data_IF_112507585879
#
_entry.id   IF_112507585879
#
_cell.length_a   1.000
_cell.length_b   1.000
_cell.length_c   1.000
_cell.angle_alpha   90.00
_cell.angle_beta   90.00
_cell.angle_gamma   90.00
#
_symmetry.space_group_name_H-M   'P 1'
#
loop_
_entity.id
_entity.type
_entity.pdbx_description
1 polymer ?
#
# COMPACT_ATOMS: atom_id res chain seq x y z
N UNK A 1 -4.68 -0.50 -17.98
CA UNK A 1 -4.48 -2.35 -17.78
C UNK A 1 -3.81 -2.90 -16.67
N UNK A 2 -3.73 -3.81 -15.79
CA UNK A 2 -3.61 -4.53 -14.73
C UNK A 2 -2.38 -5.48 -15.43
N UNK A 3 -1.25 -5.14 -15.20
CA UNK A 3 0.05 -5.71 -15.92
C UNK A 3 -0.18 -7.30 -14.48
N UNK A 4 -0.27 -8.27 -15.18
CA UNK A 4 -0.21 -9.90 -14.48
C UNK A 4 1.43 -9.95 -14.37
N UNK A 5 2.02 -9.74 -13.16
CA UNK A 5 3.40 -9.82 -12.81
C UNK A 5 4.00 -11.76 -12.50
N UNK A 6 4.55 -12.11 -12.44
CA UNK A 6 5.10 -13.01 -12.19
C UNK A 6 5.17 -13.34 -10.76
N UNK A 7 6.37 -12.17 -10.15
CA UNK A 7 7.10 -11.81 -8.85
C UNK A 7 6.55 -10.41 -9.12
N UNK A 8 5.54 -9.75 -7.89
CA UNK A 8 5.25 -8.28 -8.00
C UNK A 8 6.44 -7.39 -7.21
N UNK A 9 7.35 -8.19 -6.53
CA UNK A 9 8.11 -7.67 -5.86
C UNK A 9 9.68 -7.18 -6.67
N UNK A 10 10.02 -8.42 -7.48
CA UNK A 10 10.91 -7.99 -7.79
C UNK A 10 10.73 -7.29 -9.27
N UNK A 11 9.47 -7.31 -9.86
CA UNK A 11 8.73 -6.39 -11.17
C UNK A 11 8.68 -5.01 -10.21
N UNK A 12 8.74 -5.45 -8.98
CA UNK A 12 8.70 -3.56 -8.77
C UNK A 12 9.59 -2.97 -8.31
N UNK A 13 10.97 -3.50 -7.83
CA UNK A 13 11.96 -3.22 -7.47
C UNK A 13 13.02 -3.05 -8.40
N UNK A 14 13.12 -3.57 -9.80
CA UNK A 14 13.50 -3.79 -11.09
C UNK A 14 13.14 -2.38 -12.01
N UNK A 15 11.85 -2.23 -11.86
CA UNK A 15 11.11 -1.14 -12.78
C UNK A 15 11.42 0.28 -11.56
N UNK A 16 11.16 0.19 -10.84
CA UNK A 16 11.89 1.60 -9.77
C UNK A 16 13.24 1.59 -10.18
N UNK A 17 14.20 0.89 -10.47
CA UNK A 17 15.76 1.18 -10.69
C UNK A 17 15.69 1.54 -11.91
N UNK A 18 15.08 1.00 -12.60
CA UNK A 18 15.29 1.18 -14.32
C UNK A 18 15.06 2.70 -14.48
N UNK A 19 13.58 2.89 -13.65
CA UNK A 19 13.03 4.41 -14.01
C UNK A 19 13.84 5.09 -13.42
N UNK A 20 14.74 5.08 -12.14
CA UNK A 20 15.11 6.13 -11.82
C UNK A 20 16.45 6.55 -12.42
N UNK A 21 17.12 5.41 -12.92
CA UNK A 21 18.43 5.33 -13.76
C UNK A 21 18.53 6.37 -15.40
N UNK A 22 17.07 6.01 -15.63
CA UNK A 22 16.50 6.26 -16.94
C UNK A 22 15.84 7.91 -16.98
N UNK A 23 15.26 8.07 -15.86
CA UNK A 23 15.37 10.00 -15.62
C UNK A 23 16.84 10.38 -15.32
N UNK A 24 17.45 9.78 -14.44
CA UNK A 24 19.04 10.19 -14.16
C UNK A 24 19.64 10.57 -15.31
N UNK A 25 19.67 9.19 -16.45
CA UNK A 25 20.27 10.07 -17.84
C UNK A 25 19.89 10.96 -18.76
N UNK A 26 18.46 10.62 -18.59
CA UNK A 26 18.31 11.68 -19.95
C UNK A 26 18.18 13.39 -18.80
N UNK A 27 18.30 13.34 -17.31
CA UNK A 27 18.68 14.68 -17.18
C UNK A 27 19.93 15.10 -16.90
N UNK A 28 20.89 14.04 -17.46
CA UNK A 28 22.67 14.07 -16.99
C UNK A 28 22.78 14.10 -15.59
N UNK A 29 22.11 13.45 -14.59
CA UNK A 29 22.33 13.30 -13.10
C UNK A 29 22.19 11.64 -12.94
N UNK A 30 23.18 10.89 -13.32
CA UNK A 30 23.87 9.70 -12.97
C UNK A 30 23.96 9.28 -11.96
N UNK A 31 25.06 10.26 -11.78
CA UNK A 31 25.53 9.96 -9.92
C UNK A 31 24.72 9.91 -8.96
N UNK A 32 23.15 11.20 -9.02
CA UNK A 32 22.47 11.67 -8.09
C UNK A 32 20.98 10.02 -8.45
N UNK A 33 20.91 9.30 -9.32
CA UNK A 33 20.34 8.25 -9.77
C UNK A 33 20.77 6.98 -8.63
N UNK A 34 22.11 6.56 -8.92
CA UNK A 34 22.54 6.12 -8.78
C UNK A 34 22.45 6.09 -6.76
N UNK A 35 23.12 7.29 -6.46
CA UNK A 35 22.85 7.39 -5.18
C UNK A 35 21.37 7.62 -4.66
N UNK A 36 20.48 8.06 -5.16
CA UNK A 36 18.91 7.73 -5.08
C UNK A 36 18.44 5.78 -4.52
N UNK A 37 18.89 5.66 -5.77
CA UNK A 37 18.74 4.33 -6.04
C UNK A 37 19.48 3.49 -4.29
N UNK A 38 20.60 3.37 -3.85
CA UNK A 38 21.38 3.23 -3.15
C UNK A 38 20.38 3.18 -1.60
N UNK A 39 20.15 4.59 -1.32
CA UNK A 39 19.45 5.31 -0.35
C UNK A 39 18.06 4.35 -0.09
N UNK A 40 17.27 4.17 -1.46
CA UNK A 40 16.11 3.66 -1.45
C UNK A 40 15.92 2.66 -0.89
N UNK A 41 16.64 1.38 -0.98
CA UNK A 41 16.96 0.32 -1.11
C UNK A 41 17.44 -0.10 0.14
N UNK A 42 18.72 0.68 0.76
CA UNK A 42 19.24 0.36 1.92
C UNK A 42 18.30 1.14 3.17
N UNK A 43 17.34 2.69 3.31
CA UNK A 43 16.18 3.10 3.94
C UNK A 43 15.14 1.67 4.19
N UNK A 44 14.34 1.29 2.99
CA UNK A 44 13.94 0.01 3.33
C UNK A 44 14.34 -0.80 3.78
N UNK A 45 15.82 -1.62 3.27
CA UNK A 45 16.16 -3.29 4.48
C UNK A 45 15.82 -2.32 5.93
N UNK A 46 16.53 -1.37 6.70
CA UNK A 46 16.01 -0.79 8.00
C UNK A 46 14.84 -0.29 8.20
N UNK A 47 13.85 -0.21 7.22
CA UNK A 47 12.54 -0.04 7.99
C UNK A 47 11.87 -0.99 8.04
N UNK A 48 12.29 -2.36 7.18
CA UNK A 48 11.71 -3.36 7.52
C UNK A 48 12.08 -4.74 8.36
N UNK A 49 13.50 -4.23 8.61
CA UNK A 49 14.05 -5.22 9.87
C UNK A 49 13.27 -5.19 11.05
N UNK A 50 12.51 -4.46 11.64
CA UNK A 50 12.00 -4.98 13.08
C UNK A 50 10.56 -5.45 12.35
N UNK A 51 10.10 -5.91 11.32
CA UNK A 51 9.06 -7.11 11.40
C UNK A 51 9.55 -7.91 10.87
N UNK A 52 10.68 -8.13 10.01
CA UNK A 52 10.79 -9.36 9.29
C UNK A 52 10.19 -10.67 9.38
N UNK A 53 10.00 -10.83 10.97
CA UNK A 53 10.07 -12.11 11.37
C UNK A 53 8.54 -11.89 11.67
N UNK A 54 7.89 -11.60 11.34
CA UNK A 54 6.43 -11.43 12.00
C UNK A 54 5.12 -12.21 11.15
N UNK A 55 4.93 -13.40 11.52
CA UNK A 55 4.32 -14.57 10.66
C UNK A 55 3.18 -14.08 10.14
N UNK A 56 2.54 -14.07 8.69
CA UNK A 56 1.70 -13.90 7.94
C UNK A 56 -0.13 -13.83 8.64
N UNK A 57 0.05 -14.72 9.60
CA UNK A 57 -1.16 -14.32 10.43
C UNK A 57 -1.54 -13.79 11.61
N UNK A 58 -0.17 -13.23 12.00
CA UNK A 58 -0.24 -11.69 12.68
C UNK A 58 -0.05 -10.67 12.63
N UNK A 59 -0.15 -10.64 10.84
CA UNK A 59 0.58 -9.40 10.15
C UNK A 59 -1.12 -8.57 10.39
N UNK A 60 -1.11 -7.14 10.65
CA UNK A 60 -1.63 -5.84 11.20
C UNK A 60 -2.78 -5.97 10.10
N UNK A 61 -4.38 -6.21 9.82
CA UNK A 61 -5.11 -6.05 8.82
C UNK A 61 -5.10 -4.56 8.42
N UNK A 62 -5.28 -4.12 7.21
CA UNK A 62 -5.23 -3.22 6.91
C UNK A 62 -5.57 -2.73 5.53
N UNK A 63 -6.45 -1.88 5.42
CA UNK A 63 -7.53 -1.16 3.94
C UNK A 63 -6.59 0.27 3.57
N UNK A 64 -6.09 0.61 2.42
CA UNK A 64 -6.31 1.48 1.72
C UNK A 64 -7.54 2.46 0.88
N UNK A 65 -8.02 3.21 1.53
CA UNK A 65 -9.40 3.59 1.24
C UNK A 65 -9.00 5.04 0.32
N UNK A 66 -9.41 5.14 -0.80
CA UNK A 66 -9.57 6.03 -1.57
C UNK A 66 -10.94 6.81 -2.30
N UNK A 67 -11.23 7.88 -2.46
CA UNK A 67 -12.75 8.18 -2.80
C UNK A 67 -13.36 7.43 -3.65
N UNK A 68 -14.75 7.68 -3.53
CA UNK A 68 -15.82 6.69 -4.11
C UNK A 68 -15.34 4.83 -3.80
N UNK A 69 -15.43 4.60 -2.32
CA UNK A 69 -14.67 3.07 -2.37
C UNK A 69 -13.86 2.65 -3.33
N UNK A 70 -12.95 3.74 -4.25
CA UNK A 70 -11.71 3.01 -4.46
C UNK A 70 -11.10 1.86 -3.51
N UNK A 71 -9.61 1.48 -3.77
CA UNK A 71 -9.19 0.86 -3.07
C UNK A 71 -8.01 -0.08 -3.95
N UNK A 72 -6.93 -0.79 -3.75
CA UNK A 72 -5.76 -1.21 -4.03
C UNK A 72 -5.65 -2.68 -4.16
N UNK A 73 -6.24 -3.80 -4.46
CA UNK A 73 -5.87 -4.92 -4.33
C UNK A 73 -4.71 -5.33 -4.94
N UNK A 74 -4.35 -6.83 -5.84
CA UNK A 74 -3.20 -7.70 -5.83
C UNK A 74 -2.64 -7.02 -7.21
N UNK A 75 -1.48 -7.17 -7.75
CA UNK A 75 -0.29 -6.16 -8.37
C UNK A 75 -0.45 -4.41 -8.74
N UNK A 76 -0.13 -4.33 -7.18
CA UNK A 76 -0.28 -2.89 -7.01
C UNK A 76 0.78 -2.86 -5.80
N UNK A 77 1.60 -1.56 -5.98
CA UNK A 77 2.98 -1.57 -4.96
C UNK A 77 2.32 -1.08 -3.34
N UNK A 78 0.83 -0.58 -3.10
CA UNK A 78 0.28 -0.49 -1.98
C UNK A 78 0.58 -2.03 -1.11
N UNK A 79 0.28 -2.92 -1.82
CA UNK A 79 0.15 -4.25 -0.89
C UNK A 79 1.77 -4.76 -0.55
N UNK A 80 2.79 -4.47 -1.20
CA UNK A 80 4.15 -4.55 -1.24
C UNK A 80 4.69 -3.46 -0.21
N UNK A 81 4.12 -2.04 -0.37
CA UNK A 81 4.20 -1.57 1.33
C UNK A 81 3.40 -1.37 2.49
N UNK A 82 2.65 -2.25 2.36
CA UNK A 82 2.19 -2.65 3.79
C UNK A 82 2.81 -4.10 4.12
N UNK A 83 2.99 -4.85 3.33
CA UNK A 83 3.44 -6.15 3.38
C UNK A 83 5.11 -6.04 4.11
N UNK A 84 6.16 -5.08 3.55
CA UNK A 84 7.13 -4.83 4.22
C UNK A 84 6.91 -4.18 5.40
N UNK A 85 5.67 -3.69 5.57
CA UNK A 85 5.57 -2.67 6.81
C UNK A 85 5.24 -3.97 8.05
N UNK A 86 4.99 -5.22 7.45
CA UNK A 86 4.15 -6.45 8.32
C UNK A 86 3.00 -6.11 8.68
N UNK A 87 2.44 -5.85 7.72
CA UNK A 87 0.80 -5.49 7.49
C UNK A 87 0.13 -6.36 6.43
N UNK A 88 -0.86 -6.44 6.50
CA UNK A 88 -1.64 -7.48 5.52
C UNK A 88 -2.47 -6.35 4.71
N UNK A 89 -2.66 -6.47 3.53
CA UNK A 89 -3.81 -5.83 2.76
C UNK A 89 -4.85 -6.67 2.73
N UNK A 90 -5.78 -6.22 3.48
CA UNK A 90 -7.46 -6.94 3.30
C UNK A 90 -7.91 -7.29 2.04
N UNK A 91 -7.26 -6.29 1.01
CA UNK A 91 -8.22 -6.33 -0.12
C UNK A 91 -7.69 -6.87 -1.34
N UNK A 92 -6.33 -7.89 -1.07
CA UNK A 92 -5.36 -8.00 -2.16
C UNK A 92 -5.83 -9.25 -2.55
N UNK A 93 -6.66 -10.12 -1.68
CA UNK A 93 -6.82 -11.75 -2.07
C UNK A 93 -8.01 -11.33 -3.19
N UNK A 94 -9.13 -10.33 -3.30
CA UNK A 94 -9.84 -10.46 -4.07
C UNK A 94 -10.27 -9.72 -4.85
N UNK A 95 -9.44 -8.42 -5.10
CA UNK A 95 -9.46 -7.53 -6.03
C UNK A 95 -8.18 -7.48 -6.45
N UNK A 96 -7.86 -7.30 -7.75
CA UNK A 96 -6.73 -7.42 -8.67
C UNK A 96 -6.66 -6.00 -9.25
N UNK A 97 -5.39 -5.10 -8.47
CA UNK A 97 -5.47 -4.19 -9.29
C UNK A 97 -6.50 -2.72 -8.75
N UNK A 98 -6.24 -1.56 -9.00
CA UNK A 98 -7.07 -0.35 -8.32
C UNK A 98 -8.64 -0.88 -8.86
N UNK A 99 -9.43 -0.82 -8.28
CA UNK A 99 -10.66 -0.63 -8.16
C UNK A 99 -11.88 -0.40 -6.93
N UNK A 100 -12.94 0.15 -7.02
CA UNK A 100 -13.89 0.19 -6.42
C UNK A 100 -14.63 -0.59 -5.73
N UNK A 101 -15.20 -0.45 -4.58
CA UNK A 101 -15.78 -2.18 -3.83
C UNK A 101 -16.80 -1.56 -3.50
N UNK A 102 -17.75 -2.51 -2.87
CA UNK A 102 -18.57 -2.20 -1.72
C UNK A 102 -18.48 -1.95 -0.28
N UNK A 103 -18.92 -1.70 0.42
CA UNK A 103 -19.17 -1.02 1.82
C UNK A 103 -19.03 -2.78 2.79
N UNK A 104 -20.04 -3.16 2.44
CA UNK A 104 -19.83 -5.13 2.93
C UNK A 104 -18.92 -5.47 2.74
N UNK A 105 -18.07 -5.16 1.84
CA UNK A 105 -16.55 -6.33 1.26
C UNK A 105 -15.46 -5.32 2.61
N UNK A 106 -15.70 -4.15 2.54
CA UNK A 106 -14.81 -3.37 3.65
C UNK A 106 -15.11 -3.93 5.22
N UNK A 107 -16.38 -4.10 5.32
CA UNK A 107 -17.44 -4.89 6.82
C UNK A 107 -16.78 -5.95 7.05
N UNK A 108 -16.96 -6.82 5.84
CA UNK A 108 -16.55 -8.10 5.83
C UNK A 108 -14.81 -8.16 5.67
N UNK A 109 -14.18 -7.45 5.33
CA UNK A 109 -12.78 -7.65 5.61
C UNK A 109 -11.81 -7.05 7.10
N UNK A 110 -13.05 -6.49 7.73
CA UNK A 110 -12.82 -5.67 8.70
C UNK A 110 -11.28 -5.09 9.02
N UNK A 111 -11.08 -4.46 8.28
CA UNK A 111 -9.20 -3.82 8.85
C UNK A 111 -9.36 -3.59 10.31
N UNK A 112 -7.91 -3.67 10.75
CA UNK A 112 -7.65 -3.04 11.72
C UNK A 112 -6.75 -1.42 12.02
N UNK A 113 -6.75 -1.26 10.62
CA UNK A 113 -6.55 0.50 10.16
C UNK A 113 -6.66 0.36 8.76
N UNK A 114 -7.30 1.83 8.54
CA UNK A 114 -7.50 1.96 7.32
C UNK A 114 -6.19 2.98 7.16
N UNK A 115 -5.66 3.76 6.27
CA UNK A 115 -5.11 4.12 5.57
C UNK A 115 -5.58 4.90 4.51
N UNK A 116 -5.06 6.45 4.75
CA UNK A 116 -6.44 7.25 3.51
C UNK A 116 -4.41 8.05 2.80
N UNK A 117 -4.83 8.37 1.31
CA UNK A 117 -3.56 8.98 0.81
C UNK A 117 -4.04 10.60 1.39
N UNK A 118 -2.67 10.94 1.40
CA UNK A 118 -2.73 12.66 1.35
C UNK A 118 -3.29 13.26 0.85
N UNK A 119 -2.87 13.39 -0.43
CA UNK A 119 -4.01 13.99 -1.91
C UNK A 119 -5.11 14.09 -1.28
N UNK A 120 -5.70 12.97 -0.50
CA UNK A 120 -7.06 12.88 -0.46
C UNK A 120 -7.64 12.91 1.24
N UNK A 121 -7.09 13.98 1.65
CA UNK A 121 -7.75 14.32 3.17
C UNK A 121 -9.01 14.28 3.51
N UNK A 122 -10.40 14.84 2.60
CA UNK A 122 -11.57 14.55 3.06
C UNK A 122 -12.12 12.98 3.33
N UNK A 123 -11.32 11.82 2.67
CA UNK A 123 -11.79 10.92 2.88
C UNK A 123 -11.98 9.86 4.55
N UNK A 124 -10.66 10.84 5.08
CA UNK A 124 -10.55 10.41 6.72
C UNK A 124 -12.01 10.86 7.35
N UNK A 125 -12.11 12.29 6.98
CA UNK A 125 -13.21 12.77 7.62
C UNK A 125 -14.76 12.54 7.39
N UNK A 126 -14.73 11.66 5.98
CA UNK A 126 -16.19 11.04 5.71
C UNK A 126 -15.94 9.32 6.17
N UNK A 127 -14.83 8.77 6.35
CA UNK A 127 -15.33 7.80 6.97
C UNK A 127 -15.39 7.53 8.45
N UNK A 128 -15.01 8.46 8.94
CA UNK A 128 -15.23 8.65 10.76
C UNK A 128 -16.83 9.13 11.18
N UNK A 129 -17.08 10.13 9.94
CA UNK A 129 -18.55 10.67 10.57
C UNK A 129 -19.63 9.90 9.70
N UNK A 130 -19.37 9.01 8.52
CA UNK A 130 -20.29 8.16 8.18
C UNK A 130 -21.02 6.73 9.38
N UNK A 131 -21.96 6.92 9.38
CA UNK A 131 -22.56 5.97 10.39
C UNK A 131 -22.32 4.18 10.00
N UNK A 132 -21.86 4.48 8.64
CA UNK A 132 -22.07 2.69 7.79
C UNK A 132 -20.81 2.04 8.34
N UNK A 133 -19.65 3.08 8.35
CA UNK A 133 -18.52 2.61 8.96
C UNK A 133 -18.52 2.20 10.20
N UNK A 134 -19.10 2.78 11.16
CA UNK A 134 -18.60 2.97 12.49
C UNK A 134 -18.63 1.20 13.20
N UNK A 135 -18.94 0.37 12.25
CA UNK A 135 -18.91 -1.25 12.57
C UNK A 135 -17.35 -1.63 12.80
N UNK A 136 -16.67 -0.81 11.87
CA UNK A 136 -15.34 -1.12 11.41
C UNK A 136 -14.28 -0.98 12.40
N UNK A 137 -13.56 -2.79 13.03
CA UNK A 137 -12.54 -1.83 14.01
C UNK A 137 -11.41 -1.06 13.82
N UNK A 138 -11.12 -0.23 12.96
CA UNK A 138 -10.19 0.63 12.58
C UNK A 138 -11.12 1.77 12.90
N UNK A 139 -12.13 1.74 12.55
CA UNK A 139 -12.98 3.64 13.16
C UNK A 139 -13.09 3.24 14.39
N UNK A 140 -13.94 2.16 14.87
CA UNK A 140 -13.91 1.92 16.44
C UNK A 140 -12.69 2.65 17.30
N UNK A 141 -11.53 1.94 16.80
CA UNK A 141 -10.31 2.48 18.01
C UNK A 141 -9.72 3.79 17.19
N UNK A 142 -10.38 4.56 16.30
CA UNK A 142 -9.73 5.94 16.06
C UNK A 142 -8.36 5.69 15.46
N UNK A 143 -7.96 4.24 14.13
CA UNK A 143 -6.87 3.89 13.49
C UNK A 143 -7.10 3.99 11.95
N UNK A 144 -7.80 5.79 11.65
CA UNK A 144 -7.82 6.06 10.29
C UNK A 144 -6.94 6.75 9.71
#
# INVERSE_FOLDING_TARGET
MNPTMADEEQAYNAGLMEGIRLIGEVVERQPEAEALIHYTFEARKQANAPVADIPQNQRVRVYMANPDLNTYGAGKYTGLMMAHAGALNVAAASVKGARQVSLEQVLEWNPQVIFVQDRYPQVVKQIENDPQWQAIDAVKHHRV
#
